data_IF_242008403210
#
_entry.id   IF_242008403210
#
_cell.length_a   1.000
_cell.length_b   1.000
_cell.length_c   1.000
_cell.angle_alpha   90.00
_cell.angle_beta   90.00
_cell.angle_gamma   90.00
#
_symmetry.space_group_name_H-M   'P 1'
#
loop_
_entity.id
_entity.type
_entity.pdbx_description
1 polymer ?
#
# COMPACT_ATOMS: atom_id res chain seq x y z
N UNK A 1 12.78 -18.62 15.53
CA UNK A 1 12.39 -17.41 15.65
C UNK A 1 11.13 -17.02 15.14
N UNK A 2 9.96 -17.30 16.00
CA UNK A 2 8.48 -16.47 15.86
C UNK A 2 8.64 -15.13 15.48
N UNK A 3 8.31 -14.58 14.23
CA UNK A 3 8.11 -13.16 14.12
C UNK A 3 6.85 -12.70 14.17
N UNK A 4 6.35 -12.98 15.75
CA UNK A 4 4.65 -12.16 16.14
C UNK A 4 4.31 -11.15 16.06
N UNK A 5 3.85 -9.87 15.34
CA UNK A 5 3.89 -9.00 15.23
C UNK A 5 2.10 -8.68 15.57
N UNK A 6 1.97 -7.75 16.57
CA UNK A 6 0.46 -7.27 16.74
C UNK A 6 0.16 -5.90 16.36
N UNK A 7 -0.73 -5.69 15.74
CA UNK A 7 -1.37 -4.27 15.81
C UNK A 7 -2.10 -3.81 15.77
N UNK A 8 -2.38 -2.88 17.09
CA UNK A 8 -3.53 -2.28 17.67
C UNK A 8 -3.85 -1.27 17.17
N UNK A 9 -5.41 -0.74 17.59
CA UNK A 9 -6.45 0.53 16.93
C UNK A 9 -5.47 1.29 16.83
N UNK A 10 -4.51 1.59 17.76
CA UNK A 10 -3.93 3.28 18.08
C UNK A 10 -2.63 3.03 16.93
N UNK A 11 -1.98 2.09 16.74
CA UNK A 11 -1.20 1.81 15.42
C UNK A 11 -1.41 2.25 14.05
N UNK A 12 -2.40 1.51 13.89
CA UNK A 12 -3.27 1.76 12.69
C UNK A 12 -3.64 2.87 12.66
N UNK A 13 -4.54 3.64 13.85
CA UNK A 13 -5.20 5.12 13.31
C UNK A 13 -3.45 6.04 13.43
N UNK A 14 -2.74 5.76 14.05
CA UNK A 14 -1.24 6.61 14.13
C UNK A 14 -0.51 6.62 12.74
N UNK A 15 -0.50 5.39 11.77
CA UNK A 15 0.12 4.85 10.38
C UNK A 15 -1.19 5.87 9.71
N UNK A 16 -2.07 5.34 9.82
CA UNK A 16 -3.48 6.14 8.22
C UNK A 16 -2.96 7.99 9.29
N UNK A 17 -3.10 8.25 10.39
CA UNK A 17 -2.55 9.75 10.42
C UNK A 17 -1.09 10.44 9.34
N UNK A 18 -0.52 9.04 9.51
CA UNK A 18 1.17 9.57 9.31
C UNK A 18 1.30 9.87 7.66
N UNK A 19 0.76 8.63 7.60
CA UNK A 19 0.23 8.66 5.41
C UNK A 19 -0.93 9.00 4.95
N UNK A 20 -1.92 10.20 5.78
CA UNK A 20 -2.55 10.53 5.30
C UNK A 20 -3.60 9.35 4.38
N UNK A 21 -3.86 8.33 4.90
CA UNK A 21 -4.50 7.23 4.60
C UNK A 21 -6.24 7.43 5.51
N UNK A 22 -6.90 8.17 4.74
CA UNK A 22 -8.29 8.53 5.18
C UNK A 22 -9.51 6.90 4.82
N UNK A 23 -8.63 5.80 4.46
CA UNK A 23 -10.03 4.97 4.14
C UNK A 23 -10.91 4.58 5.18
N UNK A 24 -11.71 4.22 5.46
CA UNK A 24 -12.99 4.24 6.30
C UNK A 24 -12.69 2.80 7.31
N UNK A 25 -12.35 1.44 6.33
CA UNK A 25 -12.24 0.65 6.66
C UNK A 25 -10.67 0.15 7.85
N UNK A 26 -9.86 1.33 8.14
CA UNK A 26 -8.72 1.39 8.76
C UNK A 26 -8.94 2.49 9.97
N UNK A 27 -10.02 2.95 10.18
CA UNK A 27 -10.55 4.19 11.45
C UNK A 27 -11.55 2.85 12.22
N UNK A 28 -11.08 3.18 13.69
CA UNK A 28 -11.75 2.49 14.62
C UNK A 28 -12.96 2.53 15.05
N UNK A 29 -13.27 3.78 15.00
CA UNK A 29 -14.72 4.61 15.08
C UNK A 29 -15.96 4.49 14.07
N UNK A 30 -15.42 4.57 12.83
CA UNK A 30 -16.11 3.66 11.93
C UNK A 30 -16.48 2.12 12.11
N UNK A 31 -15.34 1.53 11.95
CA UNK A 31 -15.28 -0.19 11.84
C UNK A 31 -16.38 -0.56 13.21
N UNK A 32 -16.12 0.00 14.16
CA UNK A 32 -16.49 -0.25 15.54
C UNK A 32 -17.92 0.34 15.40
N UNK A 33 -18.72 0.93 14.69
CA UNK A 33 -20.05 1.72 14.39
C UNK A 33 -20.91 0.05 13.57
N UNK A 34 -19.88 -0.39 12.77
CA UNK A 34 -20.62 -1.20 12.07
C UNK A 34 -20.45 -2.95 12.36
N UNK A 35 -19.49 -2.82 13.47
CA UNK A 35 -19.80 -4.02 14.33
C UNK A 35 -18.46 -5.25 13.68
N UNK A 36 -17.41 -4.41 12.95
CA UNK A 36 -16.41 -4.81 12.65
C UNK A 36 -14.59 -4.89 13.11
N UNK A 37 -13.86 -5.62 12.84
CA UNK A 37 -12.14 -5.49 13.32
C UNK A 37 -12.07 -4.02 12.13
N UNK A 38 -11.01 -3.64 13.06
CA UNK A 38 -10.48 -2.74 12.35
C UNK A 38 -9.21 -3.41 11.67
N UNK A 39 -9.37 -2.98 10.12
CA UNK A 39 -8.31 -3.39 8.92
C UNK A 39 -6.90 -2.71 9.55
N UNK A 40 -6.18 -3.67 9.07
CA UNK A 40 -4.96 -3.07 9.03
C UNK A 40 -4.16 -3.08 7.96
N UNK A 41 -3.88 -1.49 7.53
CA UNK A 41 -3.23 -1.35 6.56
C UNK A 41 -2.54 -1.90 5.48
N UNK A 42 -2.48 -2.70 4.34
CA UNK A 42 -1.76 -3.43 3.77
C UNK A 42 -0.09 -2.67 3.46
N UNK A 43 -0.06 -1.03 3.07
CA UNK A 43 1.27 -0.98 3.08
C UNK A 43 1.99 -0.66 4.65
N UNK A 44 1.15 -0.75 5.80
CA UNK A 44 1.82 -0.89 7.24
C UNK A 44 2.51 -2.36 6.99
N UNK A 45 1.72 -3.53 6.93
CA UNK A 45 2.02 -4.68 6.86
C UNK A 45 3.55 -4.81 6.42
N UNK A 46 3.04 -4.29 4.79
CA UNK A 46 4.54 -4.41 3.96
C UNK A 46 5.69 -3.90 4.45
N UNK A 47 5.85 -2.42 5.08
CA UNK A 47 6.41 -1.81 5.23
C UNK A 47 6.96 -2.41 6.56
N UNK A 48 6.39 -2.96 7.73
CA UNK A 48 6.61 -3.67 8.67
C UNK A 48 8.02 -4.80 8.51
N UNK A 49 7.11 -5.50 7.58
CA UNK A 49 7.57 -7.24 7.11
C UNK A 49 8.87 -6.44 5.84
N UNK A 50 9.03 -6.01 5.02
CA UNK A 50 10.42 -5.28 4.53
C UNK A 50 11.64 -4.54 5.54
N UNK A 51 10.77 -4.33 6.33
CA UNK A 51 11.74 -3.88 7.25
C UNK A 51 12.40 -4.83 8.14
N UNK A 52 11.40 -5.95 8.61
CA UNK A 52 12.36 -6.78 9.76
C UNK A 52 13.43 -8.14 8.60
N UNK A 53 12.86 -8.01 7.41
CA UNK A 53 13.42 -8.48 6.48
C UNK A 53 15.35 -8.05 6.15
N UNK A 54 14.81 -7.00 5.74
CA UNK A 54 16.12 -6.12 6.06
C UNK A 54 17.11 -6.11 6.69
N UNK A 55 16.21 -6.25 8.28
CA UNK A 55 17.22 -6.37 9.34
C UNK A 55 17.59 -7.13 9.28
N UNK A 56 17.28 -8.51 9.07
CA UNK A 56 17.78 -9.53 8.99
C UNK A 56 18.87 -10.05 8.22
N UNK A 57 18.38 -9.86 7.30
CA UNK A 57 19.57 -9.76 5.57
C UNK A 57 20.39 -8.82 5.06
N UNK A 58 20.25 -7.58 5.12
CA UNK A 58 20.64 -6.76 5.11
C UNK A 58 21.03 -6.06 3.26
N UNK A 59 19.54 -7.23 3.01
CA UNK A 59 19.53 -6.88 1.44
C UNK A 59 18.38 -6.15 0.63
N UNK A 60 18.89 -5.44 -0.07
CA UNK A 60 18.03 -4.77 -0.83
C UNK A 60 17.50 -5.48 -2.06
N UNK A 61 16.25 -4.85 -2.58
CA UNK A 61 15.94 -5.42 -3.67
C UNK A 61 15.45 -3.97 -4.60
N UNK A 62 14.51 -4.36 -5.82
CA UNK A 62 14.62 -3.34 -6.53
C UNK A 62 13.28 -3.97 -7.57
N UNK A 63 12.72 -4.96 -7.41
CA UNK A 63 11.67 -4.94 -7.12
C UNK A 63 10.72 -5.68 -6.72
N UNK A 64 9.62 -5.41 -6.12
CA UNK A 64 8.12 -6.20 -5.35
C UNK A 64 7.57 -6.10 -5.82
N UNK A 65 6.38 -7.38 -5.79
CA UNK A 65 5.03 -7.26 -6.13
C UNK A 65 4.14 -7.52 -4.15
N UNK A 66 3.12 -7.04 -4.74
CA UNK A 66 2.16 -7.13 -3.57
C UNK A 66 0.67 -7.98 -4.04
N UNK A 67 0.35 -8.80 -3.21
CA UNK A 67 -0.96 -9.50 -3.25
C UNK A 67 -1.84 -9.33 -2.27
N UNK A 68 -3.11 -8.29 -2.64
CA UNK A 68 -3.78 -8.36 -1.19
C UNK A 68 -4.93 -9.31 -1.36
N UNK A 69 -4.95 -10.46 -0.74
CA UNK A 69 -6.26 -11.32 -1.20
C UNK A 69 -6.89 -11.40 0.23
N UNK A 70 -6.60 -11.37 1.08
CA UNK A 70 -7.17 -11.28 2.32
C UNK A 70 -7.43 -10.25 3.23
N UNK A 71 -8.14 -9.94 4.46
CA UNK A 71 -7.96 -8.47 5.62
C UNK A 71 -7.80 -9.40 6.34
N UNK A 72 -6.69 -8.54 7.23
CA UNK A 72 -5.96 -8.55 8.57
C UNK A 72 -6.65 -7.64 9.28
N UNK A 73 -7.11 -8.24 10.48
CA UNK A 73 -8.04 -7.64 11.48
C UNK A 73 -6.89 -7.08 12.56
N UNK A 74 -6.90 -5.80 13.31
CA UNK A 74 -5.78 -5.24 14.48
C UNK A 74 -6.13 -6.41 15.76
N UNK A 75 -5.37 -6.58 16.69
CA UNK A 75 -5.55 -6.82 17.95
C UNK A 75 -5.45 -8.50 17.77
N UNK A 76 -5.17 -9.21 16.30
CA UNK A 76 -4.68 -10.41 16.56
C UNK A 76 -3.58 -10.15 16.05
N UNK A 77 -2.18 -11.15 16.81
CA UNK A 77 -1.24 -11.84 16.62
C UNK A 77 -1.37 -12.57 15.34
N UNK A 78 -0.14 -11.58 14.66
CA UNK A 78 0.12 -12.34 13.06
C UNK A 78 1.60 -13.25 13.15
N UNK A 79 1.76 -14.09 12.63
CA UNK A 79 2.96 -14.92 12.18
C UNK A 79 3.55 -14.06 10.81
N UNK A 80 4.72 -13.58 11.00
CA UNK A 80 5.30 -12.93 9.79
C UNK A 80 6.30 -14.45 9.62
N UNK A 81 6.16 -14.57 8.22
CA UNK A 81 7.09 -15.47 7.59
C UNK A 81 8.16 -14.90 6.26
N UNK A 82 9.30 -15.54 6.21
CA UNK A 82 9.64 -15.45 5.34
C UNK A 82 10.35 -16.80 4.34
N UNK A 83 10.15 -16.93 3.26
CA UNK A 83 11.17 -18.09 2.52
C UNK A 83 11.58 -17.64 1.10
N UNK A 84 13.10 -18.14 0.85
CA UNK A 84 13.53 -17.83 -0.27
C UNK A 84 13.39 -19.24 -0.91
N UNK A 85 13.07 -18.84 -1.75
CA UNK A 85 13.49 -20.04 -3.67
C UNK A 85 14.35 -19.86 -4.85
N UNK A 86 14.94 -19.95 -4.76
CA UNK A 86 16.04 -19.38 -5.84
C UNK A 86 16.21 -18.01 -5.70
N UNK A 87 16.51 -17.16 -6.66
CA UNK A 87 16.53 -15.76 -6.59
C UNK A 87 15.52 -14.97 -5.78
N UNK A 88 14.64 -15.52 -5.70
CA UNK A 88 12.97 -14.74 -5.33
C UNK A 88 13.15 -15.09 -3.72
N UNK A 89 12.86 -13.81 -2.52
CA UNK A 89 12.19 -13.87 -1.38
C UNK A 89 10.55 -13.73 -1.61
N UNK A 90 10.37 -14.29 -0.52
CA UNK A 90 8.38 -14.37 -0.54
C UNK A 90 8.25 -14.24 1.25
N UNK A 91 7.32 -13.28 1.36
CA UNK A 91 6.89 -12.54 2.42
C UNK A 91 5.32 -12.95 2.69
N UNK A 92 5.40 -13.56 3.77
CA UNK A 92 3.76 -13.95 3.90
C UNK A 92 3.44 -13.69 5.16
N UNK A 93 2.47 -13.37 5.41
CA UNK A 93 1.80 -13.17 7.17
C UNK A 93 0.70 -14.19 7.13
N UNK A 94 0.86 -14.95 7.95
CA UNK A 94 -0.27 -15.31 8.55
C UNK A 94 -1.06 -15.53 9.94
N UNK A 95 -2.43 -14.88 9.78
CA UNK A 95 -3.08 -14.83 11.12
C UNK A 95 -3.79 -16.01 11.59
N UNK A 96 -3.52 -17.10 12.24
CA UNK A 96 -3.40 -18.12 13.19
C UNK A 96 -4.45 -19.07 12.63
N UNK A 97 -5.73 -18.51 11.46
CA UNK A 97 -5.61 -19.97 11.06
C UNK A 97 -6.15 -19.19 9.52
N UNK A 98 -6.16 -18.45 8.81
CA UNK A 98 -6.49 -17.88 7.52
C UNK A 98 -4.96 -17.23 7.04
N UNK A 99 -4.19 -18.44 6.68
CA UNK A 99 -3.28 -18.56 5.51
C UNK A 99 -3.46 -17.51 4.40
N UNK A 100 -3.05 -16.49 3.79
CA UNK A 100 -3.07 -15.89 2.85
C UNK A 100 -3.06 -17.21 1.66
N UNK A 101 -4.52 -17.86 1.61
CA UNK A 101 -4.66 -19.33 1.50
C UNK A 101 -5.15 -19.01 -0.23
N UNK A 102 -4.35 -19.45 -1.04
CA UNK A 102 -4.54 -20.57 -2.19
C UNK A 102 -3.11 -20.95 -2.23
N UNK A 103 -2.63 -21.82 -2.81
CA UNK A 103 -1.73 -22.49 -3.19
C UNK A 103 -0.35 -21.88 -3.22
N UNK A 104 -0.48 -20.51 -4.08
CA UNK A 104 0.25 -20.35 -4.59
C UNK A 104 0.41 -18.64 -4.33
N UNK A 105 -0.97 -17.88 -3.14
CA UNK A 105 -1.15 -16.68 -2.60
C UNK A 105 0.41 -16.45 -2.01
N UNK A 106 1.39 -15.73 -2.39
CA UNK A 106 2.55 -14.83 -1.49
C UNK A 106 2.54 -13.44 -1.85
N UNK A 107 1.81 -12.90 -0.37
CA UNK A 107 1.66 -11.88 0.07
C UNK A 107 2.38 -10.80 -0.57
N UNK A 108 3.92 -11.48 -0.98
CA UNK A 108 4.92 -10.14 -1.17
C UNK A 108 6.13 -11.20 -1.91
N UNK A 109 6.26 -10.78 -2.98
CA UNK A 109 7.16 -11.42 -3.89
C UNK A 109 8.65 -10.06 -4.11
N UNK A 110 9.73 -10.60 -3.86
CA UNK A 110 11.22 -9.71 -3.94
C UNK A 110 12.06 -10.26 -4.44
N UNK A 111 12.73 -9.76 -5.67
CA UNK A 111 13.70 -9.89 -6.35
C UNK A 111 14.30 -8.85 -6.41
N UNK A 112 15.95 -9.00 -7.23
CA UNK A 112 16.42 -7.81 -8.45
C UNK A 112 16.44 -8.17 -9.95
N UNK A 113 16.00 -7.57 -10.99
CA UNK A 113 15.14 -7.81 -11.82
C UNK A 113 16.43 -6.59 -12.82
N UNK A 114 16.53 -7.12 -13.86
CA UNK A 114 16.49 -5.63 -14.86
C UNK A 114 15.69 -4.60 -15.20
N UNK A 115 15.88 -3.50 -15.03
CA UNK A 115 14.63 -2.76 -14.83
C UNK A 115 14.31 -1.90 -16.33
N UNK A 116 13.67 -2.01 -16.64
CA UNK A 116 13.06 -1.11 -18.10
C UNK A 116 12.46 -0.07 -18.21
N UNK A 117 13.04 1.02 -17.89
CA UNK A 117 12.59 2.31 -17.61
C UNK A 117 11.23 2.67 -18.29
N UNK A 118 10.22 3.02 -17.60
CA UNK A 118 9.07 3.47 -17.20
C UNK A 118 8.84 4.48 -17.41
N UNK A 119 8.53 5.74 -18.17
CA UNK A 119 8.13 7.29 -17.66
C UNK A 119 6.63 7.20 -18.05
N UNK A 120 5.80 6.99 -17.10
CA UNK A 120 4.28 7.52 -17.25
C UNK A 120 4.35 9.22 -17.41
N UNK A 121 3.52 9.19 -18.30
CA UNK A 121 3.15 10.43 -19.36
C UNK A 121 1.89 10.82 -18.42
N UNK A 122 1.83 11.28 -17.29
CA UNK A 122 0.90 10.96 -15.73
C UNK A 122 0.94 13.19 -15.70
N UNK A 123 -0.18 13.21 -14.77
CA UNK A 123 -0.54 14.23 -14.26
C UNK A 123 0.70 14.44 -13.00
N UNK A 124 1.14 15.60 -12.62
CA UNK A 124 1.87 15.48 -11.45
C UNK A 124 0.71 16.16 -10.63
N UNK A 125 0.85 15.21 -9.37
CA UNK A 125 0.26 15.38 -8.25
C UNK A 125 1.06 16.01 -7.33
N UNK A 126 1.36 16.80 -6.39
CA UNK A 126 1.76 17.16 -4.88
C UNK A 126 1.23 16.94 -3.73
N UNK A 127 1.91 16.70 -3.02
CA UNK A 127 1.48 15.87 -1.68
C UNK A 127 2.51 16.83 -0.81
N UNK A 128 2.14 17.50 0.27
CA UNK A 128 2.87 18.55 1.17
C UNK A 128 2.86 17.07 2.67
N UNK A 129 3.94 17.20 2.77
CA UNK A 129 4.29 16.30 4.62
C UNK A 129 5.08 17.12 5.27
N UNK A 130 4.87 16.47 6.62
CA UNK A 130 5.84 17.09 7.75
C UNK A 130 6.47 16.14 8.28
N UNK A 131 7.72 16.49 8.37
CA UNK A 131 9.24 15.60 9.08
C UNK A 131 8.74 14.87 10.10
N UNK A 132 7.38 14.87 10.98
CA UNK A 132 6.71 13.99 11.97
C UNK A 132 6.16 13.13 11.65
N UNK A 133 5.34 13.32 10.25
CA UNK A 133 4.84 11.97 9.61
C UNK A 133 5.97 10.92 9.25
N UNK A 134 7.04 11.29 8.81
CA UNK A 134 8.38 10.54 8.14
C UNK A 134 8.70 10.14 9.70
N UNK A 135 9.04 10.65 10.73
CA UNK A 135 9.66 10.16 12.45
C UNK A 135 8.22 9.09 12.77
N UNK A 136 7.25 9.27 12.83
CA UNK A 136 6.23 8.35 13.14
C UNK A 136 5.88 7.18 12.38
N UNK A 137 6.35 7.39 10.85
CA UNK A 137 6.30 6.16 9.85
C UNK A 137 7.28 5.54 10.34
N UNK A 138 8.53 5.88 10.34
CA UNK A 138 9.62 5.15 11.11
C UNK A 138 9.40 4.49 12.36
N UNK A 139 9.03 5.15 13.05
CA UNK A 139 8.75 4.10 14.63
C UNK A 139 7.63 3.21 14.60
N UNK A 140 6.78 3.63 14.03
CA UNK A 140 5.34 2.23 13.90
C UNK A 140 5.76 1.30 12.73
N UNK A 141 7.27 0.99 11.90
CA UNK A 141 7.19 0.31 11.12
C UNK A 141 8.68 -0.26 11.86
N UNK A 142 9.17 -0.20 12.78
CA UNK A 142 10.44 -0.33 13.30
C UNK A 142 11.65 0.23 12.18
N UNK A 143 11.69 0.86 11.74
CA UNK A 143 12.56 1.11 10.45
C UNK A 143 13.94 1.58 11.05
N UNK A 144 14.88 1.04 10.81
CA UNK A 144 16.61 1.27 11.33
C UNK A 144 17.41 1.57 10.28
N UNK A 145 16.67 1.84 9.63
CA UNK A 145 17.72 2.48 7.83
C UNK A 145 16.52 3.47 7.26
N UNK A 146 16.83 4.45 7.68
CA UNK A 146 16.62 6.06 6.36
C UNK A 146 16.86 6.14 5.56
N UNK A 147 17.29 5.64 4.44
CA UNK A 147 17.40 5.46 2.80
C UNK A 147 15.89 4.71 2.93
N UNK A 148 15.83 3.04 3.42
CA UNK A 148 14.75 2.47 3.28
C UNK A 148 13.59 2.75 3.60
N UNK A 149 13.33 3.16 5.02
CA UNK A 149 12.59 3.86 5.71
C UNK A 149 11.81 5.11 4.28
N UNK A 150 12.59 5.87 3.86
CA UNK A 150 12.18 7.23 3.17
C UNK A 150 11.73 6.38 1.67
N UNK A 151 11.87 5.57 1.30
CA UNK A 151 11.73 4.55 0.18
C UNK A 151 10.11 4.21 0.31
N UNK A 152 9.95 2.96 1.60
CA UNK A 152 8.73 2.86 2.16
C UNK A 152 7.47 3.67 2.58
N UNK A 153 8.10 4.91 3.22
CA UNK A 153 7.02 6.05 3.54
C UNK A 153 6.37 6.19 2.25
N UNK A 154 7.12 6.62 1.19
CA UNK A 154 6.81 7.56 0.27
C UNK A 154 6.07 6.44 -0.70
N UNK A 155 6.13 5.43 -0.66
CA UNK A 155 5.04 4.39 -1.47
C UNK A 155 3.85 3.99 -0.74
N UNK A 156 3.78 4.23 1.40
CA UNK A 156 2.32 4.67 1.78
C UNK A 156 1.87 5.47 1.21
N UNK A 157 2.53 6.84 0.96
CA UNK A 157 2.04 8.45 1.15
C UNK A 157 1.85 8.42 -0.58
N UNK A 158 1.95 7.51 -1.79
CA UNK A 158 1.60 7.49 -2.69
C UNK A 158 0.01 6.91 -2.93
N UNK A 159 -0.35 5.69 -2.08
CA UNK A 159 -1.59 5.43 -1.65
C UNK A 159 -2.56 6.62 -1.58
N UNK A 160 -2.31 7.73 -0.82
CA UNK A 160 -3.22 8.91 -0.45
C UNK A 160 -3.14 10.14 -1.78
N UNK A 161 -1.96 10.20 -2.29
CA UNK A 161 -1.96 10.74 -3.34
C UNK A 161 -2.68 10.08 -4.77
N UNK A 162 -2.80 8.82 -4.36
CA UNK A 162 -3.81 8.43 -5.92
C UNK A 162 -5.41 8.54 -5.51
N UNK A 163 -5.56 7.81 -4.20
CA UNK A 163 -7.01 8.31 -4.06
C UNK A 163 -7.58 9.96 -4.34
N UNK A 164 -6.22 10.94 -3.51
CA UNK A 164 -6.66 11.97 -3.59
C UNK A 164 -6.99 12.65 -5.61
N UNK A 165 -5.94 12.07 -6.09
CA UNK A 165 -6.27 11.95 -7.85
C UNK A 165 -7.76 11.46 -8.12
N UNK A 166 -8.22 10.28 -7.61
CA UNK A 166 -9.15 10.22 -7.67
C UNK A 166 -10.69 11.15 -7.33
N UNK A 167 -10.35 11.61 -5.97
CA UNK A 167 -11.70 12.78 -5.12
C UNK A 167 -11.17 13.58 -6.31
N UNK A 168 -10.43 14.56 -6.92
CA UNK A 168 -10.03 15.31 -7.22
C UNK A 168 -9.73 15.34 -8.91
N UNK A 169 -10.37 14.78 -9.83
CA UNK A 169 -10.02 14.30 -11.04
C UNK A 169 -9.63 15.41 -11.93
N UNK A 170 -9.19 15.14 -13.04
CA UNK A 170 -8.62 15.97 -13.90
C UNK A 170 -9.34 14.95 -15.19
N UNK A 171 -8.92 14.19 -15.39
CA UNK A 171 -8.74 13.28 -16.44
C UNK A 171 -9.99 12.60 -16.79
N UNK A 172 -10.87 12.20 -18.29
CA UNK A 172 -12.08 11.75 -18.06
C UNK A 172 -12.07 10.50 -17.11
N UNK A 173 -11.08 9.25 -17.13
CA UNK A 173 -10.45 7.97 -16.42
C UNK A 173 -11.02 7.92 -14.87
N UNK A 174 -10.05 9.42 -14.65
CA UNK A 174 -10.17 10.09 -13.09
C UNK A 174 -11.78 10.04 -12.93
N UNK A 175 -12.04 10.67 -13.46
CA UNK A 175 -13.62 10.78 -13.47
C UNK A 175 -14.67 10.02 -13.53
N UNK A 176 -14.12 8.95 -14.16
CA UNK A 176 -15.11 7.75 -14.30
C UNK A 176 -14.88 6.75 -13.38
N UNK A 177 -13.40 6.75 -12.66
CA UNK A 177 -13.44 5.97 -11.30
C UNK A 177 -14.06 6.92 -10.16
N UNK A 178 -14.06 8.22 -10.15
CA UNK A 178 -14.85 8.84 -9.22
C UNK A 178 -16.12 8.80 -8.88
N UNK A 179 -16.92 8.86 -10.11
CA UNK A 179 -18.38 8.28 -10.11
C UNK A 179 -18.99 7.10 -9.84
N UNK A 180 -17.64 6.21 -10.00
CA UNK A 180 -18.34 4.65 -9.50
C UNK A 180 -18.10 4.58 -7.89
N UNK A 181 -17.28 5.55 -7.37
CA UNK A 181 -17.13 6.25 -6.24
C UNK A 181 -18.02 6.65 -5.54
N UNK A 182 -18.30 7.60 -6.21
CA UNK A 182 -19.44 9.01 -5.66
C UNK A 182 -21.02 8.22 -6.13
N UNK A 183 -21.20 7.19 -5.86
CA UNK A 183 -22.21 6.24 -6.27
C UNK A 183 -22.89 6.19 -4.92
N UNK A 184 -23.23 7.58 -4.27
CA UNK A 184 -23.53 7.74 -2.71
C UNK A 184 -24.62 7.58 -2.87
N UNK A 185 -25.40 7.51 -3.80
CA UNK A 185 -27.40 7.01 -4.27
C UNK A 185 -27.19 5.67 -4.29
N UNK A 186 -26.60 4.77 -3.91
CA UNK A 186 -27.15 3.63 -4.83
C UNK A 186 -26.60 1.93 -3.45
N UNK A 187 -27.57 1.72 -2.64
CA UNK A 187 -27.40 0.58 -1.76
C UNK A 187 -26.15 -0.32 -2.09
N UNK A 188 -25.46 -0.30 -3.38
CA UNK A 188 -24.21 -1.27 -3.47
C UNK A 188 -23.06 0.29 -3.62
N UNK A 189 -22.51 1.07 -2.80
CA UNK A 189 -21.63 1.96 -2.43
C UNK A 189 -20.22 0.76 -2.87
N UNK A 190 -19.51 1.63 -3.76
CA UNK A 190 -18.16 0.75 -4.08
C UNK A 190 -16.90 1.50 -4.07
N UNK A 191 -16.44 0.70 -3.27
CA UNK A 191 -14.91 1.06 -2.99
C UNK A 191 -13.73 0.64 -3.55
N UNK A 192 -12.49 1.19 -3.85
CA UNK A 192 -11.56 1.05 -4.66
C UNK A 192 -10.95 -0.29 -4.31
N UNK A 193 -10.30 -1.19 -4.30
CA UNK A 193 -9.75 -1.83 -3.99
C UNK A 193 -8.33 -2.24 -4.19
N UNK A 194 -7.34 -2.33 -3.93
CA UNK A 194 -5.96 -2.60 -4.60
C UNK A 194 -5.89 -4.12 -4.77
N UNK A 195 -5.85 -4.95 -5.90
CA UNK A 195 -5.88 -6.44 -6.26
C UNK A 195 -4.11 -6.65 -5.90
N UNK A 196 -3.35 -5.62 -6.75
CA UNK A 196 -1.87 -5.91 -6.54
C UNK A 196 -1.30 -4.82 -6.46
N UNK A 197 -0.06 -4.90 -6.42
CA UNK A 197 0.78 -3.43 -6.13
C UNK A 197 2.32 -3.92 -6.66
N UNK A 198 2.87 -3.87 -7.61
CA UNK A 198 4.09 -4.18 -8.25
C UNK A 198 5.03 -2.72 -8.27
N UNK A 199 5.59 -2.50 -7.55
CA UNK A 199 6.99 -1.72 -7.47
C UNK A 199 8.48 -1.79 -7.99
N UNK A 200 8.66 -0.64 -8.55
CA UNK A 200 10.32 -0.65 -9.33
C UNK A 200 11.29 0.10 -8.81
N UNK A 201 12.10 0.09 -7.95
CA UNK A 201 13.01 1.20 -6.89
C UNK A 201 13.67 1.14 -8.14
N UNK A 202 14.03 2.21 -8.92
CA UNK A 202 15.24 3.19 -9.65
C UNK A 202 16.55 3.27 -9.18
N UNK A 203 16.30 3.61 -7.99
CA UNK A 203 17.87 4.06 -7.29
C UNK A 203 17.53 3.77 -5.91
N UNK A 204 18.39 2.23 -5.35
CA UNK A 204 18.34 1.72 -4.26
C UNK A 204 19.22 2.30 -3.34
N UNK A 205 19.70 3.89 -3.37
CA UNK A 205 20.98 4.63 -3.05
C UNK A 205 20.66 5.72 -2.39
N UNK A 206 19.39 6.36 -3.16
CA UNK A 206 19.61 7.36 -3.03
C UNK A 206 18.98 7.89 -1.81
N UNK A 207 19.32 9.11 -1.28
CA UNK A 207 18.23 9.60 0.25
C UNK A 207 17.69 10.66 -0.57
N UNK A 208 16.52 10.26 -0.05
CA UNK A 208 15.10 11.08 -0.29
C UNK A 208 14.91 12.39 0.38
N UNK A 209 16.20 13.88 0.14
CA UNK A 209 16.20 14.88 1.11
C UNK A 209 14.59 15.68 0.62
N UNK A 210 13.69 15.25 1.12
CA UNK A 210 12.66 15.73 1.37
C UNK A 210 12.29 17.32 1.90
N UNK A 211 11.70 18.03 1.28
CA UNK A 211 11.72 19.87 1.84
C UNK A 211 10.05 19.82 2.04
N UNK A 212 9.43 19.08 2.48
CA UNK A 212 7.97 19.12 2.64
C UNK A 212 7.18 19.01 1.89
N UNK A 213 7.52 18.59 0.47
CA UNK A 213 6.69 17.88 -0.60
C UNK A 213 7.73 16.73 -1.57
N UNK A 214 6.53 15.63 -1.46
CA UNK A 214 6.50 15.30 -2.35
C UNK A 214 5.53 14.63 -3.55
N UNK A 215 6.36 14.82 -4.53
CA UNK A 215 5.62 15.17 -6.02
C UNK A 215 5.33 13.27 -6.63
N UNK A 216 4.45 12.95 -7.11
CA UNK A 216 4.19 11.97 -7.98
C UNK A 216 3.33 11.94 -9.34
N UNK A 217 3.73 11.52 -10.45
CA UNK A 217 3.35 12.02 -11.77
C UNK A 217 2.31 10.28 -11.72
N UNK A 218 0.94 10.46 -11.75
CA UNK A 218 -0.22 9.42 -11.63
C UNK A 218 -0.50 9.46 -12.89
N UNK A 219 -1.03 8.30 -13.96
CA UNK A 219 -1.61 7.99 -14.74
C UNK A 219 -2.67 7.04 -14.34
N UNK A 220 -3.61 7.17 -14.89
CA UNK A 220 -4.70 6.24 -15.08
C UNK A 220 -4.87 5.41 -16.29
N UNK A 221 -4.80 3.91 -16.53
CA UNK A 221 -6.04 3.99 -17.38
C UNK A 221 -7.05 2.48 -17.37
N UNK A 222 -7.79 2.05 -18.06
CA UNK A 222 -8.66 1.05 -18.28
C UNK A 222 -8.68 -0.04 -18.66
N UNK A 223 -8.15 -1.09 -17.90
CA UNK A 223 -7.80 -2.64 -18.51
C UNK A 223 -9.54 -2.71 -18.72
N UNK A 224 -9.75 -3.41 -20.47
CA UNK A 224 -10.88 -3.38 -20.75
C UNK A 224 -11.37 -4.19 -20.62
N UNK A 225 -11.20 -5.61 -20.23
CA UNK A 225 -11.71 -6.72 -20.29
C UNK A 225 -12.49 -6.70 -18.85
N UNK A 226 -12.11 -6.45 -17.84
CA UNK A 226 -12.57 -6.73 -16.38
C UNK A 226 -13.11 -5.67 -15.31
N UNK A 227 -13.06 -4.40 -16.03
CA UNK A 227 -14.16 -3.25 -15.06
C UNK A 227 -12.54 -3.14 -14.02
N UNK A 228 -11.67 -3.30 -14.31
CA UNK A 228 -10.03 -3.18 -14.16
C UNK A 228 -9.44 -1.76 -14.09
N UNK A 229 -8.96 -0.79 -13.44
CA UNK A 229 -8.13 0.10 -13.43
C UNK A 229 -6.92 0.23 -13.20
N UNK A 230 -5.82 0.72 -14.23
CA UNK A 230 -4.85 0.35 -14.01
C UNK A 230 -4.16 1.85 -13.77
N UNK A 231 -3.73 2.22 -12.40
CA UNK A 231 -2.61 3.32 -11.94
C UNK A 231 -1.14 3.50 -11.98
N UNK A 232 -0.73 4.19 -13.13
CA UNK A 232 1.22 3.99 -12.64
C UNK A 232 1.54 5.20 -12.32
N UNK A 233 2.41 5.00 -10.86
CA UNK A 233 2.93 6.13 -10.23
C UNK A 233 3.76 6.16 -10.44
N UNK A 234 5.03 7.06 -10.85
CA UNK A 234 6.10 7.48 -10.39
C UNK A 234 6.08 8.67 -9.48
N UNK A 235 7.27 8.11 -8.24
CA UNK A 235 7.59 8.87 -7.34
C UNK A 235 8.74 10.16 -7.74
N UNK A 236 8.80 11.33 -8.07
CA UNK A 236 9.38 12.36 -8.80
C UNK A 236 10.19 13.28 -7.69
N UNK A 237 11.82 13.27 -7.37
CA UNK A 237 11.94 14.15 -6.79
C UNK A 237 13.25 15.02 -7.47
N UNK A 238 13.40 16.32 -7.74
CA UNK A 238 14.25 17.42 -8.68
C UNK A 238 14.67 17.06 -9.78
N UNK A 239 13.25 16.30 -10.35
CA UNK A 239 13.74 15.76 -12.08
C UNK A 239 13.93 14.39 -11.82
N UNK A 240 14.29 13.45 -10.64
CA UNK A 240 14.78 12.29 -10.95
C UNK A 240 13.69 10.97 -10.17
N UNK A 241 13.65 10.43 -10.86
CA UNK A 241 12.50 8.92 -10.85
C UNK A 241 12.86 8.12 -9.67
N UNK A 242 12.76 7.88 -8.01
CA UNK A 242 12.66 7.18 -7.39
C UNK A 242 12.15 5.70 -7.40
N UNK A 243 10.93 5.89 -7.85
CA UNK A 243 10.32 4.09 -8.04
C UNK A 243 9.15 4.73 -8.69
N UNK A 244 9.20 3.67 -9.44
CA UNK A 244 7.44 3.53 -9.80
C UNK A 244 6.80 1.70 -9.62
N UNK A 245 5.55 2.37 -9.91
CA UNK A 245 4.32 1.57 -9.10
C UNK A 245 3.27 1.23 -10.07
N UNK A 246 2.86 0.25 -10.27
CA UNK A 246 1.76 0.25 -10.92
C UNK A 246 0.59 -1.04 -10.12
N UNK A 247 -0.63 0.02 -9.72
CA UNK A 247 -1.39 -0.40 -8.70
C UNK A 247 -2.66 -1.08 -10.12
N UNK A 248 -2.89 -2.18 -9.83
CA UNK A 248 -4.24 -2.93 -10.17
C UNK A 248 -5.61 -2.62 -8.95
N UNK A 249 -6.42 -1.75 -9.53
CA UNK A 249 -7.45 -1.30 -8.72
C UNK A 249 -8.83 -2.10 -8.95
N UNK A 250 -9.56 -2.89 -8.09
CA UNK A 250 -10.72 -3.30 -8.92
C UNK A 250 -11.83 -2.42 -8.06
N UNK A 251 -12.99 -2.05 -8.23
CA UNK A 251 -14.08 -1.77 -7.58
C UNK A 251 -15.28 -2.85 -7.14
N UNK A 252 -15.22 -2.80 -5.77
CA UNK A 252 -15.62 -3.63 -5.38
C UNK A 252 -16.98 -3.33 -4.34
N UNK A 253 -18.04 -3.84 -4.27
CA UNK A 253 -18.92 -3.47 -3.51
C UNK A 253 -18.45 -3.39 -1.88
N UNK A 254 -18.86 -2.46 -0.64
CA UNK A 254 -18.64 -1.73 0.33
C UNK A 254 -18.99 -3.43 0.90
N UNK A 255 -20.46 -4.00 0.73
CA UNK A 255 -20.91 -5.41 1.24
C UNK A 255 -19.75 -6.41 1.17
N UNK A 256 -19.07 -6.63 0.37
CA UNK A 256 -18.16 -7.41 0.06
C UNK A 256 -16.95 -7.15 0.83
N UNK A 257 -16.68 -6.20 0.91
CA UNK A 257 -15.21 -5.78 2.19
C UNK A 257 -16.13 -6.48 3.21
N UNK A 258 -16.95 -5.95 3.32
CA UNK A 258 -17.76 -5.94 5.29
C UNK A 258 -17.82 -7.30 5.73
N UNK A 259 -18.34 -8.51 4.42
CA UNK A 259 -18.27 -9.83 4.61
C UNK A 259 -17.03 -10.33 4.73
N UNK A 260 -16.04 -9.70 4.66
CA UNK A 260 -14.79 -10.29 4.35
C UNK A 260 -13.47 -9.83 5.72
N UNK A 261 -14.44 -9.05 6.21
CA UNK A 261 -13.78 -8.12 7.75
C UNK A 261 -14.72 -9.44 8.99
N UNK A 262 -13.73 -9.65 9.61
CA UNK A 262 -14.53 -10.24 10.67
C UNK A 262 -15.59 -9.45 12.03
N UNK A 263 -16.26 -9.99 12.50
CA UNK A 263 -17.08 -9.62 13.39
C UNK A 263 -16.48 -9.38 14.65
N UNK A 264 -16.37 -8.05 15.46
CA UNK A 264 -16.06 -7.92 16.67
C UNK A 264 -16.48 -8.95 17.90
#
# INVERSE_FOLDING_TARGET
MENKVLFTDSVVANFCKATVDDNPIHDPEFMYSQNKGVVVPGMLLFSTIVNLLHRKTKEYFNYYKLIFGNVICTNEPIDLGFETKGEQNYLYAINGHDMFSTKNDRSVVMRNIEYKEFHPDGIVRTMPFHKTQLETFRELTNSFNNTLSDFLFTIAYASAALFKAIREPITEVETEINRLLNKAINPDQVSPFYQTLEIFRVNQHAELKFEGIIEYKIRFDREKANKTYVAQVACVHNNQCFYQSVYRLVAIPDKLIMRMVKDR
#
